data_IF_709669805993
#
_entry.id   IF_709669805993
#
_cell.length_a   1.000
_cell.length_b   1.000
_cell.length_c   1.000
_cell.angle_alpha   90.00
_cell.angle_beta   90.00
_cell.angle_gamma   90.00
#
_symmetry.space_group_name_H-M   'P 1'
#
loop_
_entity.id
_entity.type
_entity.pdbx_description
1 polymer ?
#
# COMPACT_ATOMS: atom_id res chain seq x y z
N UNK A 1 8.84 -4.14 18.81
CA UNK A 1 9.61 -3.60 17.76
C UNK A 1 10.16 -3.80 16.92
N UNK A 2 9.22 -4.18 15.47
CA UNK A 2 10.05 -3.87 14.32
C UNK A 2 9.42 -2.98 13.62
N UNK A 3 9.71 -1.40 13.91
CA UNK A 3 9.55 -0.34 12.96
C UNK A 3 10.76 0.14 12.66
N UNK A 4 11.58 0.71 12.86
CA UNK A 4 13.06 1.06 12.36
C UNK A 4 13.66 0.11 11.87
N UNK A 5 14.14 0.72 10.78
CA UNK A 5 15.16 0.01 9.81
C UNK A 5 14.86 -1.68 9.34
N UNK A 6 13.89 -1.72 9.48
CA UNK A 6 13.50 -3.34 9.52
C UNK A 6 13.81 -3.96 7.76
N UNK A 7 14.49 -4.81 7.47
CA UNK A 7 15.27 -5.39 6.17
C UNK A 7 13.57 -6.07 5.38
N UNK A 8 13.02 -5.11 5.49
CA UNK A 8 11.49 -6.05 5.20
C UNK A 8 11.49 -6.98 3.98
N UNK A 9 12.41 -6.54 2.57
CA UNK A 9 12.46 -7.49 1.57
C UNK A 9 13.13 -8.43 1.94
N UNK A 10 13.60 -9.09 3.08
CA UNK A 10 14.57 -10.22 3.41
C UNK A 10 13.30 -11.39 4.03
N UNK A 11 11.81 -10.75 4.41
CA UNK A 11 11.09 -11.45 5.10
C UNK A 11 10.04 -11.85 3.95
N UNK A 12 9.09 -13.36 4.30
CA UNK A 12 8.76 -13.77 3.50
C UNK A 12 7.61 -12.89 3.25
N UNK A 13 6.75 -13.08 2.39
CA UNK A 13 5.61 -12.53 1.80
C UNK A 13 4.64 -12.54 3.35
N UNK A 14 4.18 -13.70 3.54
CA UNK A 14 3.26 -14.06 4.90
C UNK A 14 3.49 -13.41 5.87
N UNK A 15 4.91 -13.59 6.21
CA UNK A 15 5.32 -12.46 7.45
C UNK A 15 5.17 -11.30 7.65
N UNK A 16 5.40 -10.44 6.25
CA UNK A 16 5.15 -9.30 6.13
C UNK A 16 3.26 -8.59 6.05
N UNK A 17 3.12 -9.90 5.39
CA UNK A 17 0.97 -9.35 5.13
C UNK A 17 0.72 -9.70 6.82
N UNK A 18 1.11 -10.89 7.83
CA UNK A 18 0.65 -10.81 9.11
C UNK A 18 0.97 -9.91 9.81
N UNK A 19 2.39 -8.93 9.71
CA UNK A 19 2.36 -7.53 10.41
C UNK A 19 1.60 -7.13 10.21
N UNK A 20 1.33 -7.01 9.05
CA UNK A 20 -0.30 -5.20 8.73
C UNK A 20 -1.48 -5.96 8.87
N UNK A 21 -1.56 -6.95 8.98
CA UNK A 21 -2.45 -7.43 9.38
C UNK A 21 -3.42 -7.75 11.42
N UNK A 22 -2.10 -7.99 11.38
CA UNK A 22 -1.97 -7.81 13.36
C UNK A 22 -2.48 -6.23 13.83
N UNK A 23 -1.87 -5.37 12.87
CA UNK A 23 -1.42 -4.00 13.10
C UNK A 23 -2.94 -3.23 12.71
N UNK A 24 -3.63 -3.83 11.50
CA UNK A 24 -4.65 -3.50 11.18
C UNK A 24 -5.86 -3.63 11.92
N UNK A 25 -5.51 -4.98 12.45
CA UNK A 25 -6.93 -5.62 13.21
C UNK A 25 -6.81 -5.23 14.65
N UNK A 26 -5.48 -4.98 15.25
CA UNK A 26 -5.17 -5.16 17.16
C UNK A 26 -5.49 -3.45 17.55
N UNK A 27 -4.83 -2.80 16.32
CA UNK A 27 -4.58 -1.23 16.78
C UNK A 27 -5.45 -0.46 16.09
N UNK A 28 -6.08 -0.64 14.58
CA UNK A 28 -6.66 0.15 14.34
C UNK A 28 -8.28 -0.30 14.06
N UNK A 29 -8.68 -1.71 15.01
CA UNK A 29 -10.01 -2.33 14.73
C UNK A 29 -10.64 -2.73 13.62
N UNK A 30 -9.93 -3.15 12.77
CA UNK A 30 -10.74 -3.62 11.35
C UNK A 30 -11.27 -5.11 11.62
N UNK A 31 -12.03 -5.70 11.48
CA UNK A 31 -12.80 -6.86 10.86
C UNK A 31 -11.59 -7.70 10.55
N UNK A 32 -11.55 -8.86 10.84
CA UNK A 32 -10.06 -9.27 9.97
C UNK A 32 -10.26 -9.54 8.47
N UNK A 33 -11.86 -9.78 7.73
CA UNK A 33 -11.47 -9.66 6.49
C UNK A 33 -11.58 -8.42 6.17
N UNK A 34 -11.98 -7.55 6.34
CA UNK A 34 -11.66 -6.12 6.57
C UNK A 34 -9.71 -5.71 5.78
N UNK A 35 -9.32 -6.24 6.93
CA UNK A 35 -8.02 -6.39 7.18
C UNK A 35 -7.40 -7.02 5.69
N UNK A 36 -7.83 -8.34 5.80
CA UNK A 36 -7.01 -9.47 4.84
C UNK A 36 -7.80 -8.41 2.89
N UNK A 37 -9.02 -7.67 2.84
CA UNK A 37 -8.75 -6.91 1.88
C UNK A 37 -7.83 -5.87 1.24
N UNK A 38 -7.54 -5.44 2.51
CA UNK A 38 -6.42 -3.95 1.95
C UNK A 38 -5.20 -4.95 2.07
N UNK A 39 -4.62 -5.98 2.64
CA UNK A 39 -3.29 -6.43 3.22
C UNK A 39 -3.27 -7.21 1.21
N UNK A 40 -4.56 -7.61 0.96
CA UNK A 40 -4.00 -8.10 -0.85
C UNK A 40 -3.44 -7.26 -1.56
N UNK A 41 -4.17 -6.30 -1.75
CA UNK A 41 -3.94 -5.19 -2.52
C UNK A 41 -2.85 -4.50 -2.15
N UNK A 42 -2.18 -4.26 -0.46
CA UNK A 42 -0.75 -3.63 -0.49
C UNK A 42 0.22 -4.86 -1.09
N UNK A 43 0.04 -6.59 -1.09
CA UNK A 43 0.99 -7.17 -1.40
C UNK A 43 0.86 -7.39 -2.95
N UNK A 44 -0.28 -6.87 -3.84
CA UNK A 44 0.08 -6.71 -5.54
C UNK A 44 0.40 -5.20 -5.94
N UNK A 45 0.27 -4.23 -4.88
CA UNK A 45 1.00 -3.03 -5.09
C UNK A 45 2.36 -3.29 -4.54
N UNK A 46 3.21 -3.35 -3.84
CA UNK A 46 4.28 -3.30 -3.50
C UNK A 46 5.06 -4.51 -2.69
N UNK A 47 4.23 -5.89 -2.64
CA UNK A 47 4.75 -7.28 -1.91
C UNK A 47 4.47 -6.83 -0.60
N UNK A 48 4.22 -5.59 -0.29
CA UNK A 48 4.12 -5.29 1.27
C UNK A 48 5.60 -5.15 1.73
N UNK A 49 5.95 -4.04 0.93
CA UNK A 49 7.33 -3.31 1.10
C UNK A 49 7.57 -2.10 0.98
N UNK A 50 7.69 -1.24 2.46
CA UNK A 50 7.85 0.22 2.78
C UNK A 50 8.98 0.82 2.43
N UNK A 51 9.57 0.68 1.75
CA UNK A 51 10.37 1.39 0.77
C UNK A 51 10.36 1.21 -0.90
N UNK A 52 9.30 0.28 -1.02
CA UNK A 52 9.88 -0.20 -2.40
C UNK A 52 9.75 1.38 -3.32
N UNK A 53 9.85 1.30 -4.33
CA UNK A 53 9.80 2.43 -5.34
C UNK A 53 9.07 2.03 -6.56
N UNK A 54 8.51 2.40 -7.62
CA UNK A 54 7.71 2.19 -8.31
C UNK A 54 8.65 1.40 -9.68
N UNK A 55 8.46 0.43 -10.35
CA UNK A 55 9.18 0.48 -10.99
C UNK A 55 10.97 -0.32 -10.73
N UNK A 56 10.66 -0.80 -9.22
CA UNK A 56 11.98 -1.97 -9.01
C UNK A 56 11.78 -2.95 -8.74
N UNK A 57 12.28 -4.12 -8.11
CA UNK A 57 12.19 -5.25 -7.50
C UNK A 57 12.22 -5.10 -6.17
N UNK A 58 11.60 -6.62 -5.74
CA UNK A 58 11.35 -6.71 -4.26
C UNK A 58 12.81 -6.72 -3.62
N UNK A 59 13.77 -7.45 -4.04
CA UNK A 59 15.32 -7.38 -3.39
C UNK A 59 16.12 -6.38 -3.49
N UNK A 60 15.64 -5.28 -4.13
CA UNK A 60 16.53 -4.28 -4.56
C UNK A 60 15.16 -3.25 -4.70
N UNK A 61 14.65 -2.88 -3.63
CA UNK A 61 13.25 -1.72 -3.68
C UNK A 61 13.70 -0.34 -3.88
N UNK A 62 14.46 0.31 -3.70
CA UNK A 62 14.93 1.38 -3.85
C UNK A 62 15.55 1.69 -5.20
N UNK A 63 16.05 0.84 -5.88
CA UNK A 63 16.53 0.56 -7.13
C UNK A 63 15.65 1.03 -8.14
N UNK A 64 15.46 2.28 -8.77
CA UNK A 64 14.94 1.89 -10.46
C UNK A 64 15.32 3.17 -11.20
N UNK A 65 14.81 3.57 -12.50
CA UNK A 65 15.14 4.41 -13.04
C UNK A 65 14.82 5.83 -12.68
N UNK A 66 15.74 6.66 -12.72
CA UNK A 66 15.89 8.06 -12.55
C UNK A 66 15.67 8.48 -14.11
N UNK A 67 15.32 10.26 -13.90
CA UNK A 67 14.73 11.29 -15.50
C UNK A 67 15.58 10.90 -16.33
N UNK A 68 16.70 10.71 -16.52
CA UNK A 68 18.15 10.47 -17.18
C UNK A 68 18.28 8.72 -17.77
N UNK A 69 17.24 7.91 -17.71
CA UNK A 69 17.13 6.62 -18.26
C UNK A 69 17.91 5.31 -16.94
N UNK A 70 18.86 6.01 -16.57
CA UNK A 70 20.19 5.12 -15.28
C UNK A 70 19.29 4.37 -14.21
N UNK A 71 19.47 3.07 -14.14
CA UNK A 71 19.24 2.51 -12.68
C UNK A 71 20.39 2.54 -11.82
N UNK A 72 19.80 3.27 -10.41
CA UNK A 72 20.62 3.75 -9.91
C UNK A 72 19.62 3.24 -8.21
N UNK A 73 20.25 3.59 -7.37
CA UNK A 73 19.73 3.36 -5.66
C UNK A 73 19.42 4.77 -5.54
N UNK A 74 17.91 5.11 -5.41
CA UNK A 74 17.76 6.48 -4.44
C UNK A 74 18.36 6.34 -3.22
N UNK A 75 18.10 7.51 -2.47
CA UNK A 75 18.56 7.85 -1.23
C UNK A 75 17.14 8.33 -0.70
N UNK A 76 16.58 8.23 0.14
CA UNK A 76 15.28 8.46 1.10
C UNK A 76 14.87 10.08 0.70
N UNK A 77 15.91 10.83 0.92
CA UNK A 77 15.83 12.47 0.29
C UNK A 77 15.81 12.45 -0.78
N UNK A 78 16.30 11.52 -1.64
CA UNK A 78 15.79 11.88 -3.21
C UNK A 78 14.39 11.60 -3.53
N UNK A 79 13.87 10.37 -2.98
CA UNK A 79 12.73 9.92 -3.01
C UNK A 79 11.38 10.64 -2.43
N UNK A 80 11.78 11.25 -1.29
CA UNK A 80 10.65 12.32 -0.40
C UNK A 80 10.93 13.13 -1.72
N UNK A 81 12.03 14.15 -1.91
CA UNK A 81 11.79 15.60 -2.81
C UNK A 81 11.86 15.01 -4.05
N UNK A 82 11.29 14.00 -4.72
CA UNK A 82 11.24 13.70 -5.92
C UNK A 82 10.39 14.92 -6.79
N UNK A 83 11.19 15.01 -8.09
CA UNK A 83 10.72 16.49 -8.51
C UNK A 83 10.77 16.53 -9.94
N UNK A 84 9.68 16.08 -11.05
CA UNK A 84 10.25 15.88 -12.37
C UNK A 84 10.46 16.80 -13.26
N UNK A 85 10.26 18.17 -13.03
CA UNK A 85 10.52 19.35 -13.77
C UNK A 85 11.64 19.12 -13.31
N UNK A 86 12.48 19.30 -12.29
CA UNK A 86 14.06 19.24 -11.85
C UNK A 86 14.44 17.86 -12.10
N UNK A 87 13.84 17.23 -12.40
CA UNK A 87 14.74 16.00 -12.43
C UNK A 87 15.37 15.26 -11.69
N UNK A 88 14.89 15.16 -10.37
CA UNK A 88 15.55 14.95 -8.91
C UNK A 88 14.58 13.50 -8.27
N UNK A 89 15.33 12.52 -8.28
CA UNK A 89 14.57 11.37 -7.42
C UNK A 89 14.12 10.11 -9.05
N UNK A 90 13.21 9.41 -8.60
CA UNK A 90 12.88 8.14 -9.09
C UNK A 90 12.24 8.88 -10.38
N UNK A 91 12.41 8.38 -11.73
CA UNK A 91 11.51 8.93 -12.66
C UNK A 91 9.54 8.26 -12.62
N UNK A 92 9.72 7.54 -11.77
CA UNK A 92 8.10 7.24 -11.49
C UNK A 92 7.87 7.38 -10.10
N UNK A 93 6.21 7.63 -10.10
CA UNK A 93 5.96 8.22 -8.55
C UNK A 93 5.65 7.48 -7.79
N UNK A 94 5.33 6.12 -7.76
CA UNK A 94 5.07 5.49 -6.71
C UNK A 94 5.86 4.77 -5.33
N UNK A 95 5.53 4.81 -4.40
CA UNK A 95 6.45 5.00 -3.25
C UNK A 95 5.61 3.73 -2.62
N UNK A 96 5.88 2.94 -1.60
CA UNK A 96 5.35 2.43 -0.32
C UNK A 96 4.27 1.30 -0.37
N UNK A 97 3.77 1.00 0.87
CA UNK A 97 2.91 -0.01 1.14
C UNK A 97 1.51 0.01 0.02
N UNK A 98 0.82 1.03 -0.03
CA UNK A 98 0.29 1.88 -1.43
C UNK A 98 0.51 2.01 -2.40
N UNK A 99 1.35 2.23 -2.69
CA UNK A 99 2.18 2.85 -4.05
C UNK A 99 1.76 4.59 -4.50
N UNK A 100 1.89 4.81 -3.32
CA UNK A 100 1.30 5.97 -3.22
C UNK A 100 1.73 7.46 -4.45
N UNK A 101 1.38 7.31 -5.74
CA UNK A 101 1.69 8.11 -6.53
C UNK A 101 1.04 9.84 -6.95
N UNK A 102 -0.47 9.86 -6.44
CA UNK A 102 -1.01 11.11 -6.94
C UNK A 102 -0.42 12.22 -5.46
N UNK A 103 0.06 13.87 -6.02
CA UNK A 103 1.04 14.38 -5.46
C UNK A 103 0.20 14.12 -3.97
N UNK A 104 -0.46 14.70 -4.09
CA UNK A 104 -0.92 15.22 -2.14
C UNK A 104 -0.71 13.80 -1.62
N UNK A 105 -1.26 12.85 -1.77
CA UNK A 105 -1.29 11.72 -1.13
C UNK A 105 0.26 10.88 -0.81
N UNK A 106 1.38 10.99 -1.96
CA UNK A 106 2.48 11.09 -1.82
C UNK A 106 3.03 11.92 -0.89
N UNK A 107 2.69 13.24 -1.01
CA UNK A 107 3.28 14.41 0.26
C UNK A 107 3.18 14.12 1.42
N UNK A 108 1.60 13.28 1.66
CA UNK A 108 0.83 13.29 2.88
C UNK A 108 1.72 11.99 3.47
N UNK A 109 2.12 11.18 2.97
CA UNK A 109 3.56 10.06 3.58
C UNK A 109 4.33 10.71 4.06
N UNK A 110 4.86 11.35 3.55
CA UNK A 110 6.24 12.17 4.60
C UNK A 110 6.01 13.29 5.24
N UNK A 111 4.49 13.90 5.28
CA UNK A 111 4.48 15.02 6.38
C UNK A 111 3.17 14.64 7.30
N UNK A 112 2.76 13.19 6.97
CA UNK A 112 1.95 13.02 8.14
C UNK A 112 2.09 12.76 9.52
N UNK A 113 1.87 13.55 10.76
CA UNK A 113 2.09 13.09 11.92
C UNK A 113 1.89 11.56 12.63
N UNK A 114 2.87 11.01 13.28
CA UNK A 114 2.13 9.73 13.78
C UNK A 114 2.06 10.04 15.22
N UNK A 115 1.86 8.59 15.83
CA UNK A 115 0.83 8.60 17.23
C UNK A 115 2.90 8.75 17.83
N UNK A 116 2.55 9.43 18.83
CA UNK A 116 3.63 10.14 19.73
C UNK A 116 5.32 10.65 18.95
N UNK A 117 5.00 11.26 17.63
CA UNK A 117 6.16 12.20 16.83
C UNK A 117 5.40 12.66 16.02
N UNK A 118 6.01 14.11 15.44
CA UNK A 118 5.82 15.02 14.16
C UNK A 118 5.94 14.38 13.16
N UNK A 119 5.92 13.41 12.40
CA UNK A 119 6.18 12.90 11.23
C UNK A 119 7.90 12.16 11.17
N UNK A 120 8.52 10.96 10.23
CA UNK A 120 9.89 10.66 9.86
C UNK A 120 10.35 11.46 8.84
N UNK A 121 9.81 12.61 8.06
CA UNK A 121 10.15 12.98 6.61
C UNK A 121 10.72 11.75 5.69
N UNK A 122 11.57 12.09 5.32
CA UNK A 122 12.27 10.86 4.43
C UNK A 122 12.56 9.45 4.66
N UNK A 123 12.52 9.38 6.32
CA UNK A 123 12.37 8.31 6.83
C UNK A 123 11.78 7.10 6.97
N UNK A 124 10.02 7.81 6.78
CA UNK A 124 8.88 7.10 7.03
C UNK A 124 8.70 6.21 5.38
N UNK A 125 10.13 5.92 4.43
CA UNK A 125 10.14 5.03 3.36
C UNK A 125 10.49 3.88 4.26
N UNK A 126 11.00 3.75 5.05
CA UNK A 126 11.77 2.67 6.28
C UNK A 126 10.62 1.95 6.46
N UNK A 127 9.68 2.90 8.06
CA UNK A 127 8.81 2.51 8.62
C UNK A 127 7.11 1.99 8.35
N UNK A 128 7.34 0.51 8.37
CA UNK A 128 6.51 -0.02 8.51
C UNK A 128 4.80 0.18 9.02
N UNK A 129 4.92 1.01 10.25
CA UNK A 129 4.38 1.14 11.00
C UNK A 129 3.30 2.01 10.51
N UNK A 130 4.04 3.52 10.31
CA UNK A 130 4.26 4.60 10.14
C UNK A 130 3.12 4.51 8.60
N UNK A 131 3.55 3.58 7.93
CA UNK A 131 2.78 3.64 6.40
C UNK A 131 1.73 3.27 6.76
N UNK A 132 1.39 2.06 7.50
CA UNK A 132 -0.10 1.49 7.76
C UNK A 132 -0.95 2.61 8.38
N UNK A 133 -0.47 3.66 9.90
CA UNK A 133 -1.13 4.46 10.20
C UNK A 133 -1.60 5.92 9.27
N UNK A 134 -0.66 6.25 8.06
CA UNK A 134 -0.88 7.39 7.02
C UNK A 134 -1.79 6.50 6.07
N UNK A 135 -2.39 5.00 5.88
CA UNK A 135 -2.69 4.37 5.15
C UNK A 135 -4.47 4.42 5.89
N UNK A 136 -4.22 3.87 7.03
CA UNK A 136 -5.40 4.08 7.67
C UNK A 136 -6.19 5.30 7.86
N UNK A 137 -4.98 6.34 8.40
CA UNK A 137 -5.57 7.96 8.33
C UNK A 137 -6.04 8.12 7.36
N UNK A 138 -6.00 7.99 5.91
CA UNK A 138 -6.49 8.11 4.28
C UNK A 138 -7.67 7.68 4.25
N UNK A 139 -8.07 6.29 4.50
CA UNK A 139 -9.13 5.51 4.28
C UNK A 139 -9.85 5.90 5.52
N UNK A 140 -9.97 6.49 6.98
CA UNK A 140 -10.82 7.00 7.72
C UNK A 140 -11.35 8.63 7.19
N UNK A 141 -10.55 9.27 6.83
CA UNK A 141 -10.63 10.68 6.43
C UNK A 141 -11.27 10.79 5.25
N UNK A 142 -10.55 11.08 3.95
CA UNK A 142 -10.04 11.04 2.46
C UNK A 142 -11.53 9.91 1.75
N UNK A 143 -11.22 8.56 2.17
CA UNK A 143 -12.22 7.11 2.17
C UNK A 143 -12.75 6.93 2.73
N UNK A 144 -14.07 7.49 3.35
CA UNK A 144 -14.90 7.42 3.93
C UNK A 144 -16.02 6.16 3.40
N UNK A 145 -16.05 6.29 2.30
CA UNK A 145 -16.99 5.12 2.00
C UNK A 145 -16.31 3.62 1.47
N UNK A 146 -15.06 3.86 1.05
CA UNK A 146 -14.37 2.49 1.65
C UNK A 146 -13.90 1.74 3.12
N UNK A 147 -13.67 3.29 3.77
CA UNK A 147 -13.86 2.72 4.89
C UNK A 147 -15.09 2.01 5.76
N UNK A 148 -15.91 2.39 5.72
CA UNK A 148 -17.79 2.39 5.69
C UNK A 148 -17.93 0.43 5.34
N UNK A 149 -17.51 0.09 4.28
CA UNK A 149 -17.18 -0.91 3.52
C UNK A 149 -16.60 -2.00 4.41
N UNK A 150 -15.10 -1.38 4.86
CA UNK A 150 -13.99 -2.47 5.08
C UNK A 150 -14.16 -2.48 6.59
N UNK A 151 -15.28 -1.61 7.24
CA UNK A 151 -15.08 -1.94 8.99
C UNK A 151 -17.02 -2.41 9.07
N UNK A 152 -17.47 -2.87 7.94
CA UNK A 152 -18.45 -3.32 8.24
C UNK A 152 -18.60 -4.79 8.94
N UNK A 153 -19.22 -5.23 9.94
CA UNK A 153 -19.41 -6.35 10.52
C UNK A 153 -19.92 -7.10 9.38
N UNK A 154 -19.02 -8.72 9.76
CA UNK A 154 -18.88 -9.66 8.46
C UNK A 154 -18.91 -9.37 6.91
N UNK A 155 -18.27 -8.51 6.82
CA UNK A 155 -17.61 -8.21 5.34
C UNK A 155 -17.04 -9.53 4.67
N UNK A 156 -17.21 -9.81 3.49
CA UNK A 156 -16.24 -11.02 2.71
C UNK A 156 -15.42 -10.24 2.71
N UNK A 157 -14.07 -11.00 2.62
CA UNK A 157 -12.70 -10.84 1.93
C UNK A 157 -12.74 -10.11 0.51
N UNK A 158 -13.53 -11.20 -0.52
CA UNK A 158 -13.62 -10.76 -1.53
C UNK A 158 -14.19 -9.35 -1.54
N UNK A 159 -15.23 -8.44 -1.10
CA UNK A 159 -16.13 -7.91 -1.34
C UNK A 159 -14.79 -6.49 -0.88
N UNK A 160 -13.89 -6.72 0.10
CA UNK A 160 -13.10 -5.83 0.84
C UNK A 160 -12.03 -5.69 0.20
N UNK A 161 -11.81 -7.00 -0.88
CA UNK A 161 -10.30 -6.78 -1.87
C UNK A 161 -10.91 -6.22 -2.59
N UNK A 162 -12.14 -6.36 -3.15
CA UNK A 162 -12.60 -5.33 -4.74
C UNK A 162 -12.60 -4.13 -4.50
N UNK A 163 -13.40 -3.68 -3.31
CA UNK A 163 -13.63 -2.27 -2.66
C UNK A 163 -12.20 -1.20 -2.93
N UNK A 164 -11.19 -1.87 -1.82
CA UNK A 164 -9.71 -1.21 -1.77
C UNK A 164 -9.50 -1.05 -3.42
N UNK A 165 -9.46 -1.97 -4.46
CA UNK A 165 -8.33 -1.78 -6.01
C UNK A 165 -9.52 -1.21 -6.47
N UNK A 166 -10.96 -0.69 -6.59
CA UNK A 166 -11.77 -0.31 -7.55
C UNK A 166 -12.08 1.23 -6.84
N UNK A 167 -11.78 1.81 -5.74
CA UNK A 167 -12.38 2.87 -4.76
C UNK A 167 -11.39 3.79 -4.42
N UNK A 168 -10.19 3.03 -3.79
CA UNK A 168 -9.05 3.42 -3.57
C UNK A 168 -7.76 3.21 -4.04
N UNK A 169 -7.21 2.40 -4.68
CA UNK A 169 -6.39 2.42 -5.91
C UNK A 169 -6.21 2.63 -6.85
N UNK A 170 -7.66 2.01 -7.73
CA UNK A 170 -8.18 2.99 -9.10
C UNK A 170 -6.97 2.60 -9.95
N UNK A 171 -6.61 1.84 -10.29
CA UNK A 171 -5.29 1.27 -11.58
C UNK A 171 -6.12 1.29 -12.85
N UNK A 172 -4.96 1.75 -13.62
CA UNK A 172 -5.53 2.44 -15.46
C UNK A 172 -6.30 1.44 -15.91
N UNK A 173 -5.98 0.00 -15.47
CA UNK A 173 -6.90 -1.34 -15.72
C UNK A 173 -8.38 -0.91 -16.29
N UNK A 174 -8.84 -0.45 -15.03
CA UNK A 174 -10.57 -0.36 -14.60
C UNK A 174 -10.77 1.15 -15.35
N UNK A 175 -10.24 1.78 -15.97
CA UNK A 175 -10.57 2.93 -16.30
C UNK A 175 -10.53 3.15 -17.54
N UNK A 176 -11.61 3.67 -18.31
CA UNK A 176 -11.67 4.52 -19.78
C UNK A 176 -12.07 5.51 -19.95
N UNK A 177 -10.33 6.39 -20.32
CA UNK A 177 -10.47 7.56 -20.13
C UNK A 177 -10.41 8.55 -19.15
N UNK A 178 -11.33 8.89 -18.03
CA UNK A 178 -11.41 9.08 -16.37
C UNK A 178 -11.95 8.63 -15.73
N UNK A 179 -12.99 7.63 -16.42
CA UNK A 179 -14.54 7.32 -15.64
C UNK A 179 -13.53 5.62 -15.56
N UNK A 180 -14.28 5.33 -14.08
CA UNK A 180 -14.58 4.11 -13.55
C UNK A 180 -15.27 3.04 -14.72
N UNK A 181 -15.12 2.16 -15.23
CA UNK A 181 -15.75 1.11 -16.22
C UNK A 181 -16.50 0.59 -14.92
N UNK A 182 -17.85 -0.17 -15.29
CA UNK A 182 -18.79 -0.28 -14.12
C UNK A 182 -18.22 -2.09 -13.51
N UNK A 183 -18.27 -2.34 -12.12
CA UNK A 183 -18.04 -3.37 -11.49
C UNK A 183 -17.96 -4.81 -12.37
N UNK A 184 -19.28 -5.26 -13.16
CA UNK A 184 -19.53 -6.14 -13.40
C UNK A 184 -18.68 -6.27 -15.19
N UNK A 185 -17.83 -5.25 -15.49
CA UNK A 185 -17.25 -5.29 -16.63
C UNK A 185 -16.17 -5.78 -16.49
N UNK A 186 -15.82 -6.73 -18.08
CA UNK A 186 -14.78 -7.84 -17.87
C UNK A 186 -13.57 -7.00 -17.36
N UNK A 187 -12.80 -6.21 -17.82
CA UNK A 187 -11.81 -5.93 -16.98
C UNK A 187 -11.67 -5.58 -15.60
N UNK A 188 -12.51 -5.06 -15.13
CA UNK A 188 -12.79 -4.80 -13.67
C UNK A 188 -12.80 -6.19 -13.44
N UNK A 189 -13.53 -7.30 -13.61
CA UNK A 189 -13.51 -8.87 -13.08
C UNK A 189 -12.16 -9.21 -12.86
N UNK A 190 -11.34 -8.83 -14.15
CA UNK A 190 -10.13 -9.39 -14.15
C UNK A 190 -8.88 -8.99 -13.48
N UNK A 191 -9.35 -8.02 -13.03
CA UNK A 191 -8.39 -6.92 -11.48
C UNK A 191 -8.81 -7.61 -10.46
N UNK A 192 -10.22 -7.67 -9.92
CA UNK A 192 -10.70 -8.26 -9.16
C UNK A 192 -9.94 -9.84 -8.65
N UNK A 193 -10.08 -10.82 -9.82
CA UNK A 193 -9.90 -12.26 -9.68
C UNK A 193 -8.38 -12.18 -9.81
N UNK A 194 -7.81 -11.01 -10.06
CA UNK A 194 -6.19 -11.07 -9.86
C UNK A 194 -5.61 -10.68 -8.51
N UNK A 195 -6.41 -9.91 -8.12
CA UNK A 195 -6.09 -9.61 -6.32
C UNK A 195 -6.56 -10.51 -5.21
N UNK A 196 -7.56 -11.17 -5.18
CA UNK A 196 -8.38 -11.75 -4.17
C UNK A 196 -7.43 -12.81 -3.82
N UNK A 197 -6.62 -13.79 -4.45
CA UNK A 197 -5.50 -14.64 -4.12
C UNK A 197 -4.66 -14.20 -2.83
N UNK A 198 -4.26 -13.01 -3.38
CA UNK A 198 -3.61 -12.07 -1.95
C UNK A 198 -4.38 -12.01 -0.95
N UNK A 199 -5.38 -11.85 -0.90
CA UNK A 199 -6.20 -11.07 0.52
C UNK A 199 -6.38 -12.87 0.97
N UNK A 200 -7.14 -13.44 0.11
CA UNK A 200 -7.00 -15.02 0.97
C UNK A 200 -6.14 -15.58 1.43
N UNK A 201 -4.71 -15.25 1.06
CA UNK A 201 -3.07 -15.68 1.30
C UNK A 201 -3.27 -14.65 2.84
N UNK A 202 -3.76 -13.54 2.79
CA UNK A 202 -3.26 -12.64 3.94
C UNK A 202 -4.06 -13.35 5.03
N UNK A 203 -5.60 -13.55 4.83
CA UNK A 203 -6.38 -14.26 6.03
C UNK A 203 -5.98 -15.63 6.38
N UNK A 204 -5.61 -16.08 5.48
CA UNK A 204 -5.27 -17.75 6.11
C UNK A 204 -3.78 -17.35 7.13
N UNK A 205 -2.89 -16.13 6.61
CA UNK A 205 -1.66 -16.24 7.21
C UNK A 205 -2.24 -16.19 8.67
N UNK A 206 -3.35 -14.89 8.67
CA UNK A 206 -3.31 -14.59 10.14
C UNK A 206 -4.29 -15.59 10.81
N UNK A 207 -4.97 -16.63 10.30
CA UNK A 207 -5.45 -17.42 10.93
C UNK A 207 -4.85 -18.55 11.78
N UNK A 208 -3.72 -19.28 10.68
CA UNK A 208 -2.70 -19.81 11.00
C UNK A 208 -2.00 -19.01 12.38
N UNK A 209 -1.46 -17.90 12.62
CA UNK A 209 -1.17 -17.63 13.77
C UNK A 209 -1.76 -17.07 14.96
N UNK A 210 -3.31 -17.08 14.60
CA UNK A 210 -4.43 -16.93 15.63
C UNK A 210 -5.96 -17.81 15.28
N UNK A 211 -5.32 -18.62 16.22
CA UNK A 211 -5.95 -20.24 16.05
C UNK A 211 -7.21 -20.26 17.15
#
# INVERSE_FOLDING_TARGET
MAGKDAHWEKKSLDKRMLHVMERLVDHYDYPVNGAAGIVGNLAAESGVIPNRVEGSSEGTPMRSRNFNGAVVNHTPEAIMKRNQAQKVGPARPGIGLAQWTFPPRRAGLFKHPFEGHPGLGANAVFDMNDQIDYLASELKSSFKGVQSVLKKPGVKVDDACDEVVYNFEVPGAILQGNAKLPRSNRRVQQVFNKRRPAAQQALSAYRAAHP
#
